data_IF_360021775029
#
_entry.id   IF_360021775029
#
_cell.length_a   1.000
_cell.length_b   1.000
_cell.length_c   1.000
_cell.angle_alpha   90.00
_cell.angle_beta   90.00
_cell.angle_gamma   90.00
#
_symmetry.space_group_name_H-M   'P 1'
#
loop_
_entity.id
_entity.type
_entity.pdbx_description
1 polymer ?
#
# COMPACT_ATOMS: atom_id res chain seq x y z
N UNK A 1 14.96 -44.77 -6.59
CA UNK A 1 15.48 -43.25 -6.91
C UNK A 1 14.80 -42.71 -7.92
N UNK A 2 13.38 -42.22 -8.13
CA UNK A 2 12.37 -41.54 -8.78
C UNK A 2 12.20 -40.00 -8.76
N UNK A 3 12.96 -39.61 -7.80
CA UNK A 3 12.21 -38.14 -7.27
C UNK A 3 12.34 -37.59 -8.16
N UNK A 4 13.07 -36.87 -9.38
CA UNK A 4 13.53 -35.56 -9.47
C UNK A 4 12.12 -35.82 -10.83
N UNK A 5 11.80 -36.44 -11.91
CA UNK A 5 10.66 -35.70 -12.74
C UNK A 5 9.35 -35.52 -11.99
N UNK A 6 8.84 -36.05 -10.96
CA UNK A 6 7.18 -35.80 -10.09
C UNK A 6 7.79 -34.17 -9.95
N UNK A 7 9.00 -33.91 -9.51
CA UNK A 7 9.27 -32.49 -8.56
C UNK A 7 9.54 -31.25 -9.85
N UNK A 8 9.93 -32.00 -11.14
CA UNK A 8 9.97 -30.84 -12.28
C UNK A 8 8.53 -30.45 -12.67
N UNK A 9 7.77 -31.74 -12.58
CA UNK A 9 5.79 -31.59 -13.27
C UNK A 9 5.25 -30.85 -12.57
N UNK A 10 5.52 -31.22 -10.73
CA UNK A 10 4.52 -30.42 -9.79
C UNK A 10 4.99 -28.61 -10.52
N UNK A 11 6.44 -28.41 -10.62
CA UNK A 11 6.92 -26.73 -10.84
C UNK A 11 6.82 -26.69 -12.10
N UNK A 12 6.31 -27.35 -12.83
CA UNK A 12 5.67 -26.81 -14.84
C UNK A 12 4.14 -26.74 -14.62
N UNK A 13 3.39 -27.23 -13.48
CA UNK A 13 2.08 -27.14 -13.55
C UNK A 13 1.68 -25.86 -12.59
N UNK A 14 2.46 -25.51 -11.61
CA UNK A 14 2.14 -25.00 -10.76
C UNK A 14 2.48 -23.12 -11.60
N UNK A 15 3.52 -23.49 -12.62
CA UNK A 15 4.03 -21.90 -13.45
C UNK A 15 3.17 -21.60 -14.53
N UNK A 16 2.28 -22.60 -14.47
CA UNK A 16 0.69 -22.95 -15.74
C UNK A 16 -0.24 -22.43 -15.17
N UNK A 17 -0.17 -22.54 -13.70
CA UNK A 17 -1.33 -21.84 -13.21
C UNK A 17 -1.35 -20.38 -12.67
N UNK A 18 0.13 -20.12 -12.75
CA UNK A 18 0.47 -18.58 -11.95
C UNK A 18 -0.19 -17.30 -13.30
N UNK A 19 -1.19 -16.79 -12.62
CA UNK A 19 -1.59 -15.59 -13.09
C UNK A 19 -1.59 -14.44 -12.90
N UNK A 20 -0.63 -13.47 -13.39
CA UNK A 20 -0.12 -12.33 -13.03
C UNK A 20 -1.44 -11.51 -13.08
N UNK A 21 -1.83 -10.55 -11.94
CA UNK A 21 -2.61 -9.30 -11.26
C UNK A 21 -1.75 -8.27 -11.24
N UNK A 22 -1.91 -7.33 -12.21
CA UNK A 22 -1.26 -6.13 -12.16
C UNK A 22 -1.99 -5.32 -11.08
N UNK A 23 -2.66 -5.54 -10.15
CA UNK A 23 -3.41 -5.34 -9.34
C UNK A 23 -2.86 -4.75 -7.78
N UNK A 24 -1.49 -4.47 -7.65
CA UNK A 24 -0.87 -4.18 -6.75
C UNK A 24 -0.60 -2.57 -6.20
N UNK A 25 -1.27 -1.96 -7.08
CA UNK A 25 -1.91 -0.26 -6.35
C UNK A 25 -0.70 0.48 -5.66
N UNK A 26 -1.22 0.23 -4.13
CA UNK A 26 -0.48 0.59 -3.40
C UNK A 26 -0.57 -0.12 -2.15
N UNK A 27 -0.56 -1.99 -2.29
CA UNK A 27 0.03 -2.26 -1.33
C UNK A 27 1.33 -2.74 -1.33
N UNK A 28 1.92 -2.97 0.24
CA UNK A 28 3.10 -2.90 0.41
C UNK A 28 2.97 -4.45 1.25
N UNK A 29 2.57 -5.60 1.00
CA UNK A 29 2.34 -6.73 1.60
C UNK A 29 3.69 -7.19 1.60
N UNK A 30 4.68 -7.74 0.73
CA UNK A 30 5.77 -7.95 0.98
C UNK A 30 6.90 -7.00 1.64
N UNK A 31 6.58 -5.80 1.53
CA UNK A 31 7.47 -5.10 2.85
C UNK A 31 7.10 -4.86 4.47
N UNK A 32 6.43 -6.10 4.69
CA UNK A 32 5.69 -5.65 6.12
C UNK A 32 6.81 -6.75 6.56
N UNK A 33 7.60 -7.66 5.65
CA UNK A 33 8.49 -8.16 6.61
C UNK A 33 9.86 -8.77 5.66
N UNK A 34 11.09 -8.80 6.35
CA UNK A 34 12.32 -8.57 5.20
C UNK A 34 12.56 -9.90 4.75
N UNK A 35 12.34 -10.93 5.32
CA UNK A 35 11.65 -12.61 5.24
C UNK A 35 11.15 -12.69 3.70
N UNK A 36 10.21 -11.88 3.88
CA UNK A 36 9.02 -11.71 3.04
C UNK A 36 9.66 -11.10 1.71
N UNK A 37 10.22 -9.86 1.91
CA UNK A 37 10.61 -8.98 0.56
C UNK A 37 12.15 -9.72 0.37
N UNK A 38 12.73 -10.44 0.88
CA UNK A 38 14.03 -11.32 0.40
C UNK A 38 13.42 -12.36 -0.50
N UNK A 39 12.32 -12.95 -0.29
CA UNK A 39 11.76 -13.93 -0.90
C UNK A 39 10.97 -13.85 -2.22
N UNK A 40 10.52 -12.51 -2.22
CA UNK A 40 9.37 -12.25 -3.12
C UNK A 40 7.88 -12.56 -3.13
N UNK A 41 7.72 -12.66 -1.68
CA UNK A 41 6.32 -13.12 -1.16
C UNK A 41 6.36 -14.67 -1.70
N UNK A 42 7.33 -15.60 -1.75
CA UNK A 42 7.48 -16.90 -2.00
C UNK A 42 7.20 -17.62 -0.81
N UNK A 43 6.02 -18.48 -1.11
CA UNK A 43 5.24 -19.11 0.38
C UNK A 43 5.06 -18.82 1.39
N UNK A 44 4.59 -17.13 0.82
CA UNK A 44 4.01 -16.31 2.35
C UNK A 44 3.32 -17.07 3.39
N UNK A 45 1.98 -17.99 2.85
CA UNK A 45 1.22 -18.54 3.69
C UNK A 45 1.98 -19.97 4.50
N UNK A 46 2.80 -20.19 3.88
CA UNK A 46 3.44 -21.91 4.40
C UNK A 46 4.86 -22.20 4.87
N UNK A 47 5.38 -20.68 4.65
CA UNK A 47 6.72 -20.81 5.21
C UNK A 47 7.14 -20.37 7.00
N UNK A 48 7.15 -20.81 7.51
CA UNK A 48 7.23 -20.22 8.77
C UNK A 48 8.61 -20.32 9.30
N UNK A 49 9.63 -19.52 8.83
CA UNK A 49 10.62 -19.03 9.11
C UNK A 49 11.15 -18.56 10.17
N UNK A 50 10.13 -17.53 10.90
CA UNK A 50 9.95 -16.53 11.82
C UNK A 50 8.92 -15.95 12.28
N UNK A 51 8.87 -15.09 13.71
CA UNK A 51 7.38 -14.58 13.73
C UNK A 51 6.71 -13.61 13.01
N UNK A 52 7.11 -13.00 11.47
CA UNK A 52 6.42 -13.18 10.76
C UNK A 52 5.73 -13.44 10.14
N UNK A 53 5.73 -14.98 10.17
CA UNK A 53 4.49 -15.70 8.93
C UNK A 53 3.28 -15.29 10.12
N UNK A 54 3.02 -15.05 11.03
CA UNK A 54 1.71 -14.20 11.76
C UNK A 54 0.60 -13.98 11.05
N UNK A 55 1.37 -12.84 10.83
CA UNK A 55 0.74 -11.73 9.74
C UNK A 55 0.19 -12.17 8.04
N UNK A 56 1.61 -13.03 7.77
CA UNK A 56 0.93 -13.65 6.61
C UNK A 56 -0.14 -14.86 6.56
N UNK A 57 -0.19 -15.76 7.35
CA UNK A 57 -0.66 -16.57 7.90
C UNK A 57 -0.93 -16.88 9.52
N UNK A 58 -1.62 -17.16 10.11
CA UNK A 58 -1.43 -16.96 11.47
C UNK A 58 -1.33 -18.49 12.11
N UNK A 59 -2.11 -19.65 11.33
CA UNK A 59 -1.98 -21.11 11.35
C UNK A 59 -0.28 -21.13 10.92
N UNK A 60 0.10 -20.54 10.49
CA UNK A 60 1.74 -20.75 10.20
C UNK A 60 2.42 -20.23 11.71
N UNK A 61 2.09 -19.80 12.71
CA UNK A 61 2.53 -19.56 13.86
C UNK A 61 2.94 -21.26 15.03
N UNK A 62 2.40 -22.27 14.50
CA UNK A 62 2.78 -23.53 15.07
C UNK A 62 3.80 -24.05 14.68
N UNK A 63 4.59 -23.33 13.64
CA UNK A 63 5.85 -23.33 13.09
C UNK A 63 6.97 -23.12 14.01
N UNK A 64 6.50 -21.89 15.06
CA UNK A 64 7.48 -21.48 15.98
C UNK A 64 7.14 -21.70 17.41
N UNK A 65 8.76 -22.65 17.32
CA UNK A 65 8.75 -23.48 18.74
C UNK A 65 9.31 -22.88 20.01
N UNK A 66 9.91 -21.33 19.49
CA UNK A 66 10.66 -20.21 20.69
C UNK A 66 10.31 -19.36 20.49
N UNK A 67 9.87 -18.37 22.09
CA UNK A 67 9.99 -17.31 21.89
C UNK A 67 10.57 -16.57 20.91
N UNK A 68 10.14 -15.72 20.42
CA UNK A 68 11.07 -14.53 19.44
C UNK A 68 10.89 -13.28 18.98
N UNK A 69 11.32 -12.57 18.79
CA UNK A 69 11.17 -10.98 18.06
C UNK A 69 11.25 -10.69 17.42
N UNK A 70 10.94 -10.08 15.61
CA UNK A 70 11.80 -9.53 14.92
C UNK A 70 11.43 -8.75 14.61
N UNK A 71 12.37 -7.75 14.30
CA UNK A 71 12.20 -6.32 13.80
C UNK A 71 13.21 -5.98 12.55
N UNK A 72 12.27 -5.30 12.43
CA UNK A 72 12.98 -4.85 10.20
C UNK A 72 12.45 -3.55 9.93
N UNK A 73 12.82 -3.38 8.45
CA UNK A 73 12.18 -2.33 7.58
C UNK A 73 12.77 -2.15 6.13
N UNK A 74 11.92 -1.90 4.99
CA UNK A 74 12.03 -2.28 3.85
C UNK A 74 12.47 -0.31 3.25
N UNK A 75 13.14 -0.29 2.49
CA UNK A 75 13.47 1.09 2.01
C UNK A 75 12.74 0.65 0.45
N UNK A 76 11.93 1.84 0.11
CA UNK A 76 11.17 1.60 -0.76
C UNK A 76 11.76 2.83 -1.82
N UNK A 77 12.23 2.26 -3.15
CA UNK A 77 12.70 3.72 -3.54
C UNK A 77 12.59 3.77 -5.31
N UNK A 78 11.09 4.21 -5.02
CA UNK A 78 10.25 4.00 -6.15
C UNK A 78 10.98 5.09 -7.49
N UNK A 79 10.68 4.73 -8.42
CA UNK A 79 10.57 5.67 -9.76
C UNK A 79 9.55 5.78 -10.71
N UNK A 80 8.87 6.72 -10.42
CA UNK A 80 7.76 7.18 -11.53
C UNK A 80 8.12 8.39 -12.19
N UNK A 81 7.81 8.25 -13.34
CA UNK A 81 8.03 9.17 -14.86
C UNK A 81 6.85 9.43 -15.42
N UNK A 82 6.50 10.85 -15.69
CA UNK A 82 5.97 10.86 -16.76
C UNK A 82 6.00 12.28 -17.70
N UNK A 83 5.39 11.61 -18.98
CA UNK A 83 5.42 12.58 -19.88
C UNK A 83 4.27 12.81 -20.91
N UNK A 84 3.85 13.85 -21.33
CA UNK A 84 2.37 13.77 -22.08
C UNK A 84 2.60 15.62 -22.14
N UNK A 85 0.97 15.77 -22.24
CA UNK A 85 0.74 17.65 -22.66
C UNK A 85 -0.56 17.34 -21.40
N UNK A 86 -0.84 18.49 -20.88
CA UNK A 86 -1.89 18.96 -20.08
C UNK A 86 -2.60 20.20 -20.95
N UNK A 87 -3.96 20.09 -21.24
CA UNK A 87 -4.91 20.83 -21.60
C UNK A 87 -6.11 21.81 -21.49
N UNK A 88 -5.92 22.88 -21.24
CA UNK A 88 -7.35 22.94 -20.35
C UNK A 88 -7.42 24.08 -21.38
N UNK A 89 -9.67 23.88 -21.27
CA UNK A 89 -10.09 24.29 -22.14
C UNK A 89 -11.25 25.63 -20.87
N UNK A 90 -11.91 26.99 -21.68
CA UNK A 90 -13.17 27.54 -21.15
C UNK A 90 -13.99 27.97 -22.29
N UNK A 91 -15.07 27.43 -22.14
CA UNK A 91 -16.33 27.68 -23.17
C UNK A 91 -15.78 29.67 -23.43
N UNK A 92 -15.24 30.09 -22.52
CA UNK A 92 -15.86 31.37 -22.38
C UNK A 92 -14.85 32.27 -23.06
N UNK A 93 -13.69 31.44 -23.21
CA UNK A 93 -12.28 31.81 -24.42
C UNK A 93 -12.29 31.35 -25.62
N UNK A 94 -12.82 31.33 -26.58
CA UNK A 94 -12.99 31.61 -28.41
C UNK A 94 -11.80 30.54 -28.05
N UNK A 95 -12.13 28.76 -27.58
CA UNK A 95 -11.54 27.55 -28.21
C UNK A 95 -9.60 27.61 -27.81
N UNK A 96 -9.03 28.84 -27.07
CA UNK A 96 -8.05 29.05 -27.18
C UNK A 96 -7.46 28.33 -25.57
N UNK A 97 -6.84 27.28 -25.82
CA UNK A 97 -6.34 26.45 -25.02
C UNK A 97 -5.20 26.85 -24.14
N UNK A 98 -5.24 26.44 -22.94
CA UNK A 98 -3.83 26.72 -21.97
C UNK A 98 -3.11 25.40 -21.91
N UNK A 99 -2.35 25.20 -22.84
CA UNK A 99 -1.35 23.79 -23.00
C UNK A 99 -0.04 23.75 -22.45
N UNK A 100 0.16 23.13 -21.51
CA UNK A 100 1.37 22.67 -21.44
C UNK A 100 2.49 21.57 -21.51
N UNK A 101 3.03 21.20 -22.17
CA UNK A 101 3.57 19.89 -22.93
C UNK A 101 4.98 19.62 -21.93
N UNK A 102 5.06 18.67 -21.39
CA UNK A 102 6.25 17.93 -20.61
C UNK A 102 6.68 16.93 -20.70
N UNK A 103 8.14 16.60 -20.41
CA UNK A 103 8.64 14.85 -20.80
C UNK A 103 9.47 15.31 -19.60
N UNK A 104 9.09 13.57 -19.08
CA UNK A 104 9.89 13.35 -17.77
C UNK A 104 10.12 13.73 -16.39
N UNK A 105 8.84 14.41 -16.10
CA UNK A 105 8.58 14.94 -15.29
C UNK A 105 8.54 13.63 -14.00
N UNK A 106 9.14 13.94 -12.90
CA UNK A 106 9.62 12.73 -11.84
C UNK A 106 8.19 13.12 -10.26
N UNK A 107 7.78 12.24 -10.16
CA UNK A 107 6.77 12.34 -8.78
C UNK A 107 6.60 11.50 -8.16
N UNK A 108 7.87 10.38 -7.76
CA UNK A 108 7.34 8.98 -6.93
C UNK A 108 8.22 9.67 -5.71
N UNK A 109 7.75 9.14 -4.32
CA UNK A 109 8.69 9.48 -3.04
C UNK A 109 9.01 8.50 -2.43
N UNK A 110 10.83 8.38 -2.30
CA UNK A 110 11.41 7.54 -1.30
C UNK A 110 10.62 6.92 -0.31
N UNK A 111 10.51 5.91 0.36
CA UNK A 111 9.56 5.51 1.61
C UNK A 111 10.77 4.90 2.35
N UNK A 112 10.11 4.50 4.27
CA UNK A 112 11.04 3.41 4.63
C UNK A 112 9.29 2.71 5.24
N UNK A 113 9.54 1.41 5.04
CA UNK A 113 8.44 0.33 5.74
C UNK A 113 9.28 -0.21 7.02
N UNK A 114 8.69 0.07 8.42
CA UNK A 114 9.26 -0.83 9.38
C UNK A 114 8.58 -1.84 9.87
N UNK A 115 8.67 -3.39 10.23
CA UNK A 115 8.06 -3.82 10.69
C UNK A 115 8.35 -4.62 12.16
N UNK A 116 7.77 -4.80 13.04
CA UNK A 116 7.95 -5.59 14.38
C UNK A 116 6.92 -6.66 13.95
N UNK A 117 7.27 -7.94 14.34
CA UNK A 117 6.54 -9.37 14.73
C UNK A 117 6.94 -9.57 15.92
N UNK A 118 5.96 -10.73 16.68
CA UNK A 118 6.28 -11.40 17.88
C UNK A 118 5.60 -12.67 17.79
N UNK A 119 6.06 -13.32 18.96
CA UNK A 119 6.02 -14.59 19.01
C UNK A 119 5.90 -15.40 19.86
N UNK A 120 5.03 -15.94 20.91
CA UNK A 120 4.83 -16.52 22.32
C UNK A 120 4.54 -17.80 21.89
N UNK A 121 5.04 -19.28 21.78
CA UNK A 121 4.64 -20.30 22.18
C UNK A 121 3.66 -20.54 23.51
N UNK A 122 2.89 -21.11 22.84
CA UNK A 122 1.79 -21.14 24.40
C UNK A 122 1.75 -22.90 24.26
N UNK A 123 2.78 -23.79 24.91
CA UNK A 123 2.44 -24.99 25.40
C UNK A 123 2.99 -25.36 23.74
N UNK A 124 2.78 -26.97 23.68
CA UNK A 124 2.92 -27.66 22.26
C UNK A 124 2.57 -26.98 20.92
N UNK A 125 0.80 -26.84 21.16
CA UNK A 125 -0.28 -27.02 19.91
C UNK A 125 -0.75 -25.27 19.97
N UNK A 126 -0.26 -24.56 20.57
CA UNK A 126 -0.35 -23.50 20.48
C UNK A 126 0.55 -21.93 19.90
N UNK A 127 0.26 -21.02 19.68
CA UNK A 127 1.07 -19.71 19.76
C UNK A 127 0.63 -18.43 19.32
N UNK A 128 0.79 -17.24 20.54
CA UNK A 128 0.20 -16.28 20.21
C UNK A 128 1.49 -15.74 19.70
N UNK A 129 0.65 -14.55 18.87
CA UNK A 129 1.65 -13.76 18.31
C UNK A 129 0.92 -12.25 18.46
N UNK A 130 1.95 -11.03 17.82
CA UNK A 130 1.29 -10.13 17.55
C UNK A 130 2.45 -9.44 16.57
N UNK A 131 1.62 -8.65 15.40
CA UNK A 131 2.69 -7.94 13.82
C UNK A 131 2.11 -6.31 14.25
N UNK A 132 2.96 -5.62 13.94
CA UNK A 132 3.56 -4.34 13.45
C UNK A 132 3.28 -4.08 12.16
N UNK A 133 2.83 -3.74 11.39
CA UNK A 133 3.10 -3.36 9.91
C UNK A 133 2.72 -2.18 9.46
N UNK A 134 2.87 -1.95 7.88
CA UNK A 134 2.70 -0.76 6.95
C UNK A 134 1.29 -1.80 5.91
N UNK A 135 0.16 -2.34 5.41
CA UNK A 135 0.31 -3.44 4.54
C UNK A 135 -0.13 -2.36 3.55
N UNK A 136 -0.52 -1.02 3.85
CA UNK A 136 -0.76 -0.08 2.41
C UNK A 136 -0.10 1.36 2.21
N UNK A 137 1.04 1.94 1.42
CA UNK A 137 1.40 2.88 1.77
C UNK A 137 1.89 3.64 -0.14
N UNK A 138 1.31 4.92 -0.03
CA UNK A 138 1.89 5.42 -1.53
C UNK A 138 2.43 6.93 -1.35
N UNK A 139 3.57 7.20 -2.07
CA UNK A 139 3.77 8.70 -1.93
C UNK A 139 3.89 9.12 -2.92
N UNK A 140 2.76 10.24 -3.45
CA UNK A 140 3.47 10.75 -5.09
C UNK A 140 3.80 12.35 -4.51
N UNK A 141 4.53 12.73 -5.08
CA UNK A 141 5.22 14.82 -5.19
C UNK A 141 5.59 15.20 -6.66
N UNK A 142 4.39 15.69 -7.12
CA UNK A 142 4.87 16.67 -8.27
C UNK A 142 5.17 17.98 -8.24
N UNK A 143 5.46 19.02 -8.79
CA UNK A 143 6.03 20.45 -8.51
C UNK A 143 4.82 21.29 -8.24
N UNK A 144 4.28 21.84 -7.61
CA UNK A 144 3.88 23.52 -7.53
C UNK A 144 3.30 24.17 -8.69
N UNK A 145 4.28 24.16 -9.80
CA UNK A 145 4.74 24.44 -10.69
C UNK A 145 4.82 23.67 -11.89
N UNK A 146 4.24 21.87 -11.81
CA UNK A 146 4.45 21.46 -12.81
C UNK A 146 3.25 21.46 -13.61
N UNK A 147 3.38 21.18 -14.82
CA UNK A 147 1.90 21.07 -16.11
C UNK A 147 0.87 20.02 -15.49
N UNK A 148 0.89 19.34 -14.15
CA UNK A 148 0.09 18.57 -13.66
C UNK A 148 -0.48 19.02 -12.30
N UNK A 149 0.00 19.97 -11.66
CA UNK A 149 -0.31 20.61 -10.53
C UNK A 149 -1.56 20.84 -10.14
N UNK A 150 -2.64 20.68 -11.45
CA UNK A 150 -4.49 20.70 -11.35
C UNK A 150 -4.76 19.52 -10.72
N UNK A 151 -3.78 18.01 -11.62
CA UNK A 151 -4.39 17.00 -11.07
C UNK A 151 -3.77 16.26 -9.98
N UNK A 152 -2.58 17.02 -9.52
CA UNK A 152 -1.88 16.30 -7.70
C UNK A 152 -0.91 17.28 -7.90
N UNK A 153 -0.31 18.01 -6.84
CA UNK A 153 0.82 17.96 -6.40
C UNK A 153 1.30 17.06 -5.13
N UNK A 154 0.23 16.33 -4.04
CA UNK A 154 1.00 15.42 -3.42
C UNK A 154 -0.36 14.81 -3.14
N UNK A 155 -0.04 13.53 -3.34
CA UNK A 155 -0.84 12.16 -2.97
C UNK A 155 -0.31 11.38 -1.45
N UNK A 156 -0.48 11.17 -0.61
CA UNK A 156 -0.09 10.38 0.32
C UNK A 156 -1.27 9.41 1.28
N UNK A 157 -0.75 8.15 1.28
CA UNK A 157 -1.82 7.01 1.75
C UNK A 157 -0.57 6.39 2.68
N UNK A 158 -0.35 6.39 3.82
CA UNK A 158 -0.02 5.58 5.13
C UNK A 158 -0.40 5.38 6.12
N UNK A 159 -0.29 3.87 6.21
CA UNK A 159 -1.45 2.82 7.07
C UNK A 159 -0.12 2.30 8.22
N UNK A 160 -0.42 2.29 9.52
CA UNK A 160 0.13 1.40 10.39
C UNK A 160 -0.91 0.47 10.62
N UNK A 161 -0.82 -1.15 11.09
CA UNK A 161 -1.46 -2.02 11.37
C UNK A 161 -1.32 -2.84 12.44
N UNK A 162 -2.02 -3.03 13.81
CA UNK A 162 -1.29 -3.42 14.79
C UNK A 162 -2.20 -5.13 14.72
N UNK A 163 -2.17 -6.29 14.54
CA UNK A 163 -2.55 -7.43 14.31
C UNK A 163 -2.35 -8.33 15.07
N UNK A 164 -2.90 -8.37 16.93
CA UNK A 164 -2.45 -9.68 17.54
C UNK A 164 -3.38 -11.03 16.74
N UNK A 165 -2.41 -11.98 16.92
CA UNK A 165 -3.09 -12.89 16.51
C UNK A 165 -2.64 -14.39 17.42
N UNK A 166 -3.54 -15.61 16.83
CA UNK A 166 -3.42 -16.73 18.02
C UNK A 166 -3.71 -17.54 16.56
N UNK A 167 -2.29 -18.87 16.60
CA UNK A 167 -2.27 -20.15 15.63
C UNK A 167 -2.29 -21.64 16.48
N UNK A 168 -3.34 -22.60 16.11
CA UNK A 168 -3.22 -23.61 16.91
C UNK A 168 -3.50 -25.10 16.06
N UNK A 169 -2.84 -25.74 16.41
CA UNK A 169 -2.66 -26.96 15.95
C UNK A 169 -3.79 -28.21 16.09
N UNK A 170 -4.61 -28.13 15.02
CA UNK A 170 -5.55 -29.26 15.43
C UNK A 170 -5.36 -30.73 15.60
N UNK A 171 -4.28 -30.66 14.22
CA UNK A 171 -3.72 -32.19 14.54
C UNK A 171 -2.26 -31.57 13.97
N UNK A 172 -1.40 -33.09 14.09
CA UNK A 172 -0.37 -33.02 13.54
C UNK A 172 0.13 -32.60 12.29
N UNK A 173 -0.80 -32.28 11.53
CA UNK A 173 -0.88 -32.68 10.07
C UNK A 173 -1.57 -30.82 9.55
N UNK A 174 -2.41 -30.27 10.22
CA UNK A 174 -3.00 -29.35 10.71
C UNK A 174 -3.61 -28.27 11.18
N UNK A 175 -3.18 -27.06 10.68
CA UNK A 175 -3.18 -25.89 11.95
C UNK A 175 -4.42 -25.08 11.35
N UNK A 176 -4.50 -24.54 12.36
CA UNK A 176 -5.63 -23.16 11.85
C UNK A 176 -5.24 -21.65 12.43
N UNK A 177 -5.58 -20.64 12.21
CA UNK A 177 -5.10 -19.29 12.43
C UNK A 177 -5.82 -18.26 12.29
N UNK A 178 -5.88 -17.21 13.42
CA UNK A 178 -6.88 -16.44 12.74
C UNK A 178 -6.15 -14.86 13.98
N UNK A 179 -6.55 -13.59 13.62
CA UNK A 179 -5.94 -12.25 14.39
C UNK A 179 -6.75 -11.34 13.90
N UNK A 180 -7.19 -10.36 14.39
CA UNK A 180 -7.73 -9.40 14.49
C UNK A 180 -6.32 -7.90 14.25
N UNK A 181 -7.11 -6.87 13.15
CA UNK A 181 -6.61 -5.87 11.98
C UNK A 181 -6.88 -4.18 12.77
N UNK A 182 -6.38 -3.53 13.55
CA UNK A 182 -6.32 -2.65 14.03
C UNK A 182 -5.45 -1.53 12.94
N UNK A 183 -6.03 -0.91 11.96
CA UNK A 183 -5.64 0.08 11.16
C UNK A 183 -5.66 1.53 11.44
N UNK A 184 -4.66 1.90 11.33
CA UNK A 184 -4.15 3.78 11.35
C UNK A 184 -4.20 3.58 10.43
N UNK A 185 -4.76 5.17 9.63
CA UNK A 185 -4.60 5.53 7.90
C UNK A 185 -4.66 6.93 8.43
N UNK A 186 -3.67 7.84 7.71
CA UNK A 186 -3.12 8.88 7.42
C UNK A 186 -3.29 8.81 5.70
N UNK A 187 -4.20 10.27 5.40
CA UNK A 187 -3.90 10.12 3.85
C UNK A 187 -3.79 12.27 3.84
N UNK A 188 -3.03 12.22 2.60
CA UNK A 188 -3.09 13.65 2.31
C UNK A 188 -3.20 13.64 0.53
N UNK A 189 -3.90 14.47 0.00
CA UNK A 189 -4.29 14.86 -1.63
C UNK A 189 -4.44 16.47 -1.75
N UNK A 190 -3.36 16.50 -1.87
CA UNK A 190 -2.82 18.07 -2.07
C UNK A 190 -2.95 18.10 -3.95
N UNK A 191 -3.54 19.52 -4.69
CA UNK A 191 -3.16 19.81 -6.09
C UNK A 191 -3.34 21.59 -5.94
N UNK A 192 -3.16 22.32 -6.96
CA UNK A 192 -3.42 23.50 -7.14
C UNK A 192 -4.37 23.74 -8.03
N UNK A 193 -5.85 24.68 -7.75
CA UNK A 193 -6.56 25.18 -8.30
C UNK A 193 -6.26 26.16 -8.89
N UNK A 194 -6.54 26.84 -10.14
CA UNK A 194 -6.38 27.59 -11.07
C UNK A 194 -7.26 28.17 -12.22
N UNK A 195 -7.29 29.00 -12.53
CA UNK A 195 -7.91 29.40 -14.25
C UNK A 195 -6.82 29.46 -14.99
N UNK A 196 -5.78 28.50 -15.68
CA UNK A 196 -5.02 29.19 -16.45
C UNK A 196 -5.34 29.60 -17.77
N UNK A 197 -6.50 29.39 -18.50
CA UNK A 197 -7.33 30.19 -20.04
C UNK A 197 -7.19 31.53 -19.23
N UNK A 198 -8.13 32.14 -18.33
CA UNK A 198 -8.22 33.41 -17.99
C UNK A 198 -7.31 34.23 -17.47
N UNK A 199 -6.43 33.78 -16.98
CA UNK A 199 -4.65 34.14 -16.49
C UNK A 199 -4.18 34.19 -17.98
N UNK A 200 -4.17 33.66 -19.17
CA UNK A 200 -3.43 33.83 -20.57
C UNK A 200 -2.77 35.40 -20.85
N UNK A 201 -3.92 36.13 -20.78
CA UNK A 201 -3.62 37.90 -21.15
C UNK A 201 -2.88 38.07 -20.42
N UNK A 202 -2.37 37.66 -18.67
CA UNK A 202 -1.59 38.10 -17.61
C UNK A 202 -0.51 37.67 -17.62
N UNK A 203 -0.05 36.90 -18.65
CA UNK A 203 1.45 36.59 -19.34
C UNK A 203 1.55 35.59 -18.16
N UNK A 204 1.26 34.46 -17.12
CA UNK A 204 1.73 34.19 -16.32
C UNK A 204 0.11 33.51 -15.79
N UNK A 205 0.10 31.81 -16.31
CA UNK A 205 -1.46 31.24 -16.15
C UNK A 205 -1.20 30.62 -14.53
N UNK A 206 -0.15 30.73 -13.80
CA UNK A 206 -0.21 30.85 -12.35
C UNK A 206 -0.51 31.85 -11.50
N UNK A 207 -0.94 33.22 -12.12
CA UNK A 207 -0.74 34.16 -11.50
C UNK A 207 -1.92 34.00 -10.53
N UNK A 208 -3.22 32.97 -10.80
CA UNK A 208 -4.77 32.68 -10.13
C UNK A 208 -4.62 31.22 -9.20
N UNK A 209 -3.18 30.96 -9.48
CA UNK A 209 -3.36 29.46 -8.47
C UNK A 209 -3.54 30.10 -7.12
N UNK A 210 -4.39 28.43 -6.36
CA UNK A 210 -4.57 28.63 -4.96
C UNK A 210 -3.77 27.20 -4.64
N UNK A 211 -3.42 26.44 -3.39
CA UNK A 211 -3.33 25.60 -3.21
C UNK A 211 -4.15 25.01 -2.28
N UNK A 212 -5.22 23.91 -2.32
CA UNK A 212 -5.80 23.04 -2.22
C UNK A 212 -5.38 21.92 -0.83
N UNK A 213 -5.12 22.44 0.00
CA UNK A 213 -4.34 21.63 0.72
C UNK A 213 -5.76 20.48 1.41
N UNK A 214 -5.61 19.30 1.57
CA UNK A 214 -6.47 18.01 2.39
C UNK A 214 -5.65 17.41 3.09
N UNK A 215 -6.34 16.98 4.17
CA UNK A 215 -5.37 16.20 5.23
C UNK A 215 -6.75 15.85 6.21
N UNK A 216 -6.37 13.99 6.23
CA UNK A 216 -7.23 13.17 6.95
C UNK A 216 -6.68 11.86 7.39
N UNK A 217 -7.55 11.33 8.54
CA UNK A 217 -7.33 10.37 9.22
C UNK A 217 -8.31 9.79 9.68
N UNK A 218 -7.73 8.25 10.22
CA UNK A 218 -9.16 6.97 10.28
C UNK A 218 -8.43 6.12 10.62
N UNK A 219 -9.23 5.57 11.74
CA UNK A 219 -8.85 4.47 12.31
C UNK A 219 -10.08 3.12 11.17
N UNK A 220 -9.71 2.12 11.22
CA UNK A 220 -10.12 0.55 10.52
C UNK A 220 -9.91 -0.53 11.10
N UNK A 221 -11.18 -1.69 11.17
CA UNK A 221 -11.36 -2.51 12.28
C UNK A 221 -10.96 -3.74 11.09
N UNK A 222 -10.54 -5.17 10.69
CA UNK A 222 -10.85 -6.12 10.06
C UNK A 222 -10.23 -7.01 10.80
N UNK A 223 -10.20 -8.32 10.39
CA UNK A 223 -9.50 -9.38 10.60
C UNK A 223 -8.87 -10.30 9.38
N UNK A 224 -8.24 -11.50 9.90
CA UNK A 224 -7.39 -12.39 9.02
C UNK A 224 -7.58 -13.88 9.23
N UNK A 225 -7.63 -14.42 8.68
CA UNK A 225 -7.59 -16.27 9.20
C UNK A 225 -6.73 -16.81 8.46
N UNK A 226 -6.65 -17.82 8.89
CA UNK A 226 -5.39 -18.91 7.97
C UNK A 226 -5.52 -20.47 8.61
N UNK A 227 -5.40 -21.10 7.44
CA UNK A 227 -5.29 -22.64 7.74
C UNK A 227 -3.84 -23.49 7.15
N UNK A 228 -2.88 -23.97 7.26
CA UNK A 228 -1.91 -24.86 7.25
C UNK A 228 -1.64 -26.02 6.97
N UNK A 229 -1.74 -26.74 5.59
CA UNK A 229 -1.56 -28.37 5.73
C UNK A 229 -0.11 -28.73 5.58
N UNK A 230 0.44 -29.47 6.83
CA UNK A 230 1.86 -30.54 6.62
C UNK A 230 1.58 -31.59 6.31
N UNK A 231 2.40 -32.41 5.38
CA UNK A 231 1.82 -33.38 4.82
C UNK A 231 3.65 -33.77 4.53
N UNK A 232 4.51 -35.18 4.87
CA UNK A 232 5.39 -36.11 4.14
C UNK A 232 5.99 -34.92 5.36
N UNK A 233 5.94 -35.79 6.63
CA UNK A 233 6.87 -35.41 8.16
C UNK A 233 7.18 -33.81 7.87
N UNK A 234 6.09 -32.97 7.65
CA UNK A 234 6.43 -31.34 7.28
C UNK A 234 7.29 -30.97 6.45
N UNK A 235 7.88 -31.61 5.36
CA UNK A 235 8.49 -31.19 4.47
C UNK A 235 8.31 -30.46 3.24
N UNK A 236 6.45 -30.60 3.16
CA UNK A 236 5.54 -29.89 2.06
C UNK A 236 4.78 -29.39 3.05
N UNK A 237 3.96 -28.04 2.64
CA UNK A 237 3.62 -27.33 3.55
C UNK A 237 2.44 -26.57 2.29
N UNK A 238 0.97 -26.85 2.89
CA UNK A 238 0.22 -25.81 1.94
C UNK A 238 -0.52 -24.84 2.66
N UNK A 239 -0.26 -23.54 2.52
CA UNK A 239 -1.38 -22.59 3.50
C UNK A 239 -2.20 -21.67 2.67
N UNK A 240 -2.84 -21.22 3.29
CA UNK A 240 -4.51 -20.68 2.74
C UNK A 240 -4.38 -19.44 3.66
N UNK A 241 -4.42 -17.95 3.63
CA UNK A 241 -4.95 -17.08 3.99
C UNK A 241 -5.79 -15.87 3.38
N UNK A 242 -6.35 -15.69 4.19
CA UNK A 242 -7.64 -14.71 4.01
C UNK A 242 -7.51 -13.25 5.12
N UNK A 243 -7.57 -12.27 4.40
CA UNK A 243 -7.45 -10.89 5.13
C UNK A 243 -8.72 -10.02 4.47
N UNK A 244 -9.52 -9.88 5.66
CA UNK A 244 -10.39 -9.09 5.18
C UNK A 244 -10.56 -8.23 4.89
N UNK A 245 -11.74 -7.29 4.04
CA UNK A 245 -11.49 -5.78 3.28
C UNK A 245 -11.92 -4.75 4.42
N UNK A 246 -10.91 -4.41 4.92
CA UNK A 246 -11.16 -2.99 5.74
C UNK A 246 -11.97 -1.91 4.93
N UNK A 247 -12.67 -0.84 5.83
CA UNK A 247 -13.42 0.42 5.60
C UNK A 247 -12.69 1.32 6.84
N UNK A 248 -12.40 2.48 5.99
CA UNK A 248 -11.88 3.74 6.37
C UNK A 248 -12.91 4.80 6.10
N UNK A 249 -13.14 5.72 6.84
CA UNK A 249 -14.25 7.27 6.82
C UNK A 249 -13.24 8.03 7.27
N UNK A 250 -12.24 8.76 6.83
CA UNK A 250 -11.54 9.58 7.12
C UNK A 250 -12.08 10.98 7.54
N UNK A 251 -11.83 11.69 8.35
CA UNK A 251 -12.15 13.10 9.22
C UNK A 251 -10.77 13.70 8.98
N UNK A 252 -11.16 15.10 9.15
CA UNK A 252 -9.97 15.92 8.54
C UNK A 252 -10.49 17.13 7.88
N UNK A 253 -9.35 17.95 7.34
CA UNK A 253 -9.56 19.18 6.58
C UNK A 253 -9.08 19.74 5.98
N UNK A 254 -9.82 20.65 4.86
CA UNK A 254 -9.42 20.96 3.82
C UNK A 254 -9.11 22.94 3.75
N UNK A 255 -7.72 23.32 3.09
CA UNK A 255 -7.55 24.33 3.67
C UNK A 255 -7.22 25.31 2.00
N UNK A 256 -7.83 25.88 1.69
CA UNK A 256 -7.73 26.83 0.26
C UNK A 256 -6.66 27.88 0.45
N UNK A 257 -5.85 27.84 0.14
CA UNK A 257 -4.89 29.20 0.25
C UNK A 257 -4.38 29.97 -1.28
N UNK A 258 -4.59 31.30 -1.50
CA UNK A 258 -4.58 31.83 -2.66
C UNK A 258 -4.80 32.72 -3.25
N UNK A 259 -4.82 33.40 -4.38
CA UNK A 259 -5.69 34.09 -5.01
C UNK A 259 -6.99 34.02 -4.90
N UNK A 260 -7.66 32.39 -4.88
CA UNK A 260 -8.97 31.86 -5.36
C UNK A 260 -9.73 31.47 -3.65
N UNK A 261 -8.83 31.88 -2.81
CA UNK A 261 -9.05 31.64 -1.47
C UNK A 261 -9.99 33.28 -1.41
N UNK A 262 -9.36 34.39 -1.23
CA UNK A 262 -10.10 35.81 -1.02
C UNK A 262 -11.43 36.16 -1.75
N UNK A 263 -11.57 37.09 -0.94
CA UNK A 263 -12.73 37.59 -2.54
C UNK A 263 -11.90 37.99 -3.78
N UNK A 264 -12.48 37.43 -4.35
CA UNK A 264 -12.54 37.62 -5.90
C UNK A 264 -13.33 38.56 -6.19
N UNK A 265 -12.88 39.77 -6.09
CA UNK A 265 -13.39 40.80 -6.84
C UNK A 265 -13.25 40.94 -8.57
N UNK A 266 -14.39 40.38 -9.20
CA UNK A 266 -14.17 39.96 -10.74
C UNK A 266 -14.42 41.42 -10.85
N UNK A 267 -14.58 42.36 -10.52
CA UNK A 267 -15.61 43.53 -11.09
C UNK A 267 -17.07 42.84 -11.64
N UNK A 268 -17.27 43.89 -11.94
CA UNK A 268 -18.89 44.15 -12.47
C UNK A 268 -18.75 43.81 -13.97
N UNK A 269 -18.72 42.63 -14.73
CA UNK A 269 -18.48 42.87 -15.91
C UNK A 269 -19.33 43.59 -16.47
N UNK A 270 -19.19 44.64 -17.58
CA UNK A 270 -20.01 45.26 -18.98
C UNK A 270 -21.41 44.62 -19.41
#
# INVERSE_FOLDING_TARGET
>A
MHKPLRTLVNAAVLSAIASTAYAGGFSLYTESGPMMTGNFGAGAAAEGADASIGWYNPAGLVLIHNQQAVFGGVGVLPVAQISGTSSYFSPLFDDTPYVETFNGLKGAKEAFVPSLHYALPLGDRATFGFSIVSPFGLATEWAADSAVRYQATFTEVITMNFSPEIGGKLTDNFAVGAGLDLQYARVKFNRMLGLPVFALPLGNPMVVDSLSYNKGDSFGVGFHAGILGMFNDNHTRIGLNYQSKMRHKFNGYSQLSGSLAGTVNLGTFP
#
